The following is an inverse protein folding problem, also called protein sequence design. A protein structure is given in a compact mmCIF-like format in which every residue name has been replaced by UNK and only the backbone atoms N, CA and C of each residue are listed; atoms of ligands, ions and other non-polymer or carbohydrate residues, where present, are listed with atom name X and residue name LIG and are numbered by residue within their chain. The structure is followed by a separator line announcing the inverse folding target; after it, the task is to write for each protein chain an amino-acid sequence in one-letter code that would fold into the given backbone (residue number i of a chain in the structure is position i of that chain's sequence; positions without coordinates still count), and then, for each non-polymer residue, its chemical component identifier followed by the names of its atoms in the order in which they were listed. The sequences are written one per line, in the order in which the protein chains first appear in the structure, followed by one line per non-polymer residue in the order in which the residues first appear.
data_IF_912984403512
#
_entry.id   IF_912984403512
#
_cell.length_a   1.000
_cell.length_b   1.000
_cell.length_c   1.000
_cell.angle_alpha   90.00
_cell.angle_beta   90.00
_cell.angle_gamma   90.00
#
_symmetry.space_group_name_H-M   'P 1'
#
loop_
_entity.id
_entity.type
_entity.pdbx_description
1 polymer ?
#
# COMPACT_ATOMS: atom_id res chain seq x y z
N UNK A 1 -7.57 -42.32 1.79
CA UNK A 1 -8.21 -42.13 2.69
C UNK A 1 -8.50 -43.23 3.63
N UNK A 2 -8.19 -43.02 4.90
CA UNK A 2 -8.24 -44.19 5.85
C UNK A 2 -9.54 -44.93 5.95
N UNK A 3 -9.19 -46.02 5.59
CA UNK A 3 -11.34 -46.62 5.50
C UNK A 3 -11.38 -47.14 6.70
N UNK A 4 -10.84 -46.98 7.72
CA UNK A 4 -11.05 -47.60 9.26
C UNK A 4 -11.75 -46.15 9.67
N UNK A 5 -11.26 -44.81 9.39
CA UNK A 5 -12.04 -43.65 9.87
C UNK A 5 -13.33 -43.54 9.18
N UNK A 6 -13.98 -44.23 7.88
CA UNK A 6 -14.79 -44.00 7.19
C UNK A 6 -15.78 -44.70 8.09
N UNK A 7 -15.41 -46.08 8.78
CA UNK A 7 -16.22 -47.33 9.32
C UNK A 7 -16.93 -46.65 11.01
N UNK A 8 -15.89 -45.60 11.69
CA UNK A 8 -16.06 -44.76 12.85
C UNK A 8 -17.50 -43.91 12.33
N UNK A 9 -17.06 -43.03 11.30
CA UNK A 9 -18.02 -41.71 11.21
C UNK A 9 -19.58 -42.41 11.01
N UNK A 10 -19.89 -44.08 10.42
CA UNK A 10 -20.98 -44.02 10.21
C UNK A 10 -21.62 -44.84 11.73
N UNK A 11 -21.01 -44.82 12.85
CA UNK A 11 -21.27 -45.08 14.14
C UNK A 11 -21.30 -43.24 14.64
N UNK A 12 -20.47 -43.08 14.71
CA UNK A 12 -20.27 -41.20 15.50
C UNK A 12 -19.51 -40.72 14.25
N UNK A 13 -20.10 -39.31 13.95
CA UNK A 13 -19.33 -38.56 13.05
C UNK A 13 -18.32 -38.13 13.74
N UNK A 14 -17.02 -38.56 13.41
CA UNK A 14 -15.42 -38.11 13.85
C UNK A 14 -15.25 -36.83 14.07
N UNK A 15 -15.97 -35.92 13.43
CA UNK A 15 -15.87 -34.54 13.86
C UNK A 15 -16.46 -34.03 14.99
N UNK A 16 -17.16 -34.69 15.74
CA UNK A 16 -17.48 -34.66 16.93
C UNK A 16 -16.72 -35.74 18.65
N UNK A 17 -15.34 -36.22 17.68
CA UNK A 17 -14.74 -36.85 18.44
C UNK A 17 -14.12 -36.35 19.85
N UNK A 18 -13.27 -35.01 19.81
CA UNK A 18 -13.28 -34.36 20.55
C UNK A 18 -13.62 -33.94 21.83
N UNK A 19 -14.76 -33.32 21.14
CA UNK A 19 -16.28 -33.02 22.19
C UNK A 19 -16.77 -33.69 23.01
N UNK A 20 -16.64 -35.19 22.33
CA UNK A 20 -17.27 -36.37 23.10
C UNK A 20 -15.73 -36.33 24.39
N UNK A 21 -14.55 -37.01 23.56
CA UNK A 21 -13.16 -36.94 24.57
C UNK A 21 -13.09 -35.69 25.92
N UNK A 22 -13.79 -34.69 25.29
CA UNK A 22 -13.87 -33.86 26.82
C UNK A 22 -14.95 -34.03 27.62
N UNK A 23 -16.02 -34.30 27.24
CA UNK A 23 -17.49 -35.11 28.33
C UNK A 23 -17.08 -35.85 28.99
N UNK A 24 -15.73 -37.13 28.00
CA UNK A 24 -15.43 -38.68 28.91
C UNK A 24 -14.35 -38.11 29.73
N UNK A 25 -13.65 -37.37 29.53
CA UNK A 25 -12.65 -36.43 30.38
C UNK A 25 -12.88 -35.82 31.20
N UNK A 26 -14.26 -35.39 31.09
CA UNK A 26 -14.82 -34.52 32.43
C UNK A 26 -15.57 -35.41 33.53
N UNK A 27 -16.25 -36.40 33.04
CA UNK A 27 -16.82 -37.74 33.65
C UNK A 27 -15.45 -38.65 34.52
N UNK A 28 -14.65 -38.83 33.86
CA UNK A 28 -13.27 -39.71 34.80
C UNK A 28 -12.38 -38.43 35.84
N UNK A 29 -12.35 -37.48 35.11
CA UNK A 29 -11.61 -36.08 36.42
C UNK A 29 -12.74 -35.72 37.76
N UNK A 30 -14.32 -35.86 37.10
CA UNK A 30 -15.13 -35.78 38.27
C UNK A 30 -15.22 -37.25 39.21
N UNK A 31 -15.53 -38.16 38.57
CA UNK A 31 -15.37 -39.72 39.77
C UNK A 31 -14.11 -39.32 40.06
N UNK A 32 -13.11 -39.28 40.02
CA UNK A 32 -11.40 -39.20 40.46
C UNK A 32 -11.65 -38.17 42.01
N UNK A 33 -12.13 -36.96 41.59
CA UNK A 33 -12.17 -35.79 42.26
C UNK A 33 -13.26 -36.24 43.48
N UNK A 34 -14.33 -36.76 43.01
CA UNK A 34 -14.79 -37.72 44.16
C UNK A 34 -14.60 -38.57 45.40
N UNK A 35 -14.06 -39.72 44.10
CA UNK A 35 -13.50 -40.84 44.80
C UNK A 35 -11.94 -40.69 45.25
N UNK A 36 -11.28 -40.21 45.05
CA UNK A 36 -9.98 -39.75 45.20
C UNK A 36 -9.04 -38.27 46.29
N UNK A 37 -10.29 -37.40 45.91
CA UNK A 37 -9.84 -35.75 46.40
C UNK A 37 -8.90 -35.80 45.56
N UNK A 38 -8.44 -35.85 44.46
CA UNK A 38 -7.72 -35.45 43.05
C UNK A 38 -8.06 -34.75 41.89
N UNK A 39 -7.56 -34.04 41.23
CA UNK A 39 -7.96 -33.62 39.98
C UNK A 39 -9.07 -32.78 39.71
N UNK A 40 -9.68 -32.46 40.95
CA UNK A 40 -10.76 -30.77 40.87
C UNK A 40 -10.46 -29.53 39.67
N UNK A 41 -9.51 -29.61 39.25
CA UNK A 41 -9.25 -28.48 38.19
C UNK A 41 -9.03 -29.45 37.18
N UNK A 42 -8.88 -30.31 36.50
CA UNK A 42 -8.77 -31.08 35.35
C UNK A 42 -10.64 -31.34 35.15
N UNK A 43 -11.29 -31.72 36.21
CA UNK A 43 -12.86 -31.41 35.84
C UNK A 43 -13.01 -30.34 35.47
N UNK A 44 -12.81 -28.87 36.17
CA UNK A 44 -13.13 -27.71 35.81
C UNK A 44 -12.55 -27.49 34.39
N UNK A 45 -11.38 -27.90 33.90
CA UNK A 45 -10.84 -27.69 32.52
C UNK A 45 -12.00 -28.45 31.53
N UNK A 46 -12.33 -29.96 31.68
CA UNK A 46 -12.65 -30.48 30.51
C UNK A 46 -14.44 -29.98 31.21
N UNK A 47 -15.13 -29.77 31.84
CA UNK A 47 -16.57 -28.73 31.82
C UNK A 47 -16.43 -27.72 31.03
N UNK A 48 -15.55 -26.98 31.33
CA UNK A 48 -15.17 -25.61 30.51
C UNK A 48 -14.97 -25.82 29.16
N UNK A 49 -14.51 -27.15 28.55
CA UNK A 49 -14.31 -27.43 27.28
C UNK A 49 -15.74 -28.01 26.63
N UNK A 50 -16.22 -28.84 27.37
CA UNK A 50 -17.75 -29.31 27.21
C UNK A 50 -18.73 -28.39 26.86
N UNK A 51 -19.03 -27.19 28.14
CA UNK A 51 -19.62 -26.23 27.56
C UNK A 51 -19.44 -25.27 26.48
N UNK A 52 -18.06 -25.28 25.92
CA UNK A 52 -17.49 -24.89 24.64
C UNK A 52 -18.38 -25.20 23.36
N UNK A 53 -18.08 -26.98 23.31
CA UNK A 53 -18.14 -27.56 22.54
C UNK A 53 -20.09 -27.14 22.38
N UNK A 54 -20.89 -27.60 23.41
CA UNK A 54 -22.22 -26.61 23.38
C UNK A 54 -22.68 -25.64 22.68
N UNK A 55 -21.66 -24.24 22.90
CA UNK A 55 -21.68 -22.93 22.44
C UNK A 55 -21.58 -23.32 20.90
N UNK A 56 -20.29 -23.73 20.43
CA UNK A 56 -19.91 -24.02 19.20
C UNK A 56 -21.23 -24.63 18.64
N UNK A 57 -21.70 -25.90 18.75
CA UNK A 57 -23.07 -26.41 18.16
C UNK A 57 -23.84 -25.78 17.82
N UNK A 58 -24.36 -24.72 18.99
CA UNK A 58 -26.09 -24.22 18.98
C UNK A 58 -25.44 -22.95 18.16
N UNK A 59 -24.18 -22.19 18.13
CA UNK A 59 -23.64 -20.63 17.46
C UNK A 59 -23.87 -20.84 15.80
N UNK A 60 -24.87 -19.27 15.17
CA UNK A 60 -25.11 -19.39 13.48
C UNK A 60 -23.91 -18.91 12.83
N UNK A 61 -22.95 -18.53 13.36
CA UNK A 61 -21.86 -17.47 12.63
C UNK A 61 -20.92 -18.34 12.52
N UNK A 62 -20.24 -19.21 12.52
CA UNK A 62 -19.38 -19.83 12.42
C UNK A 62 -19.05 -21.55 11.97
N UNK A 63 -19.56 -21.51 10.72
CA UNK A 63 -19.75 -22.99 9.97
C UNK A 63 -18.54 -24.28 10.43
N UNK A 64 -17.77 -23.75 10.39
CA UNK A 64 -16.42 -24.69 11.26
C UNK A 64 -16.80 -25.02 12.44
N UNK A 65 -16.56 -23.86 13.35
CA UNK A 65 -17.05 -24.53 15.13
C UNK A 65 -18.04 -25.15 15.06
N UNK A 66 -19.31 -24.94 14.50
CA UNK A 66 -20.86 -25.94 14.41
C UNK A 66 -20.65 -27.35 14.45
N UNK A 67 -19.52 -27.60 13.22
CA UNK A 67 -19.17 -28.53 12.83
C UNK A 67 -18.41 -29.40 13.57
N UNK A 68 -17.17 -28.94 14.01
CA UNK A 68 -16.28 -29.32 14.41
C UNK A 68 -15.81 -28.86 16.04
N UNK A 69 -16.71 -28.82 17.24
CA UNK A 69 -16.69 -28.55 18.26
C UNK A 69 -15.56 -28.50 19.10
N UNK A 70 -14.62 -27.39 19.59
CA UNK A 70 -13.67 -27.51 20.33
C UNK A 70 -12.28 -27.63 19.90
N UNK A 71 -12.50 -28.43 18.52
CA UNK A 71 -10.84 -28.57 17.59
C UNK A 71 -11.15 -27.84 16.46
N UNK A 72 -12.41 -26.91 16.33
CA UNK A 72 -12.41 -26.13 15.41
C UNK A 72 -11.64 -24.73 15.82
N UNK A 73 -10.94 -24.42 17.20
CA UNK A 73 -10.83 -23.63 17.60
C UNK A 73 -9.54 -23.78 17.71
N UNK A 74 -8.52 -25.00 17.44
CA UNK A 74 -7.23 -25.00 17.10
C UNK A 74 -6.65 -24.85 15.80
N UNK A 75 -8.00 -24.63 14.54
CA UNK A 75 -7.71 -24.02 13.36
C UNK A 75 -7.51 -22.80 13.56
N UNK A 76 -8.47 -21.99 14.15
CA UNK A 76 -8.22 -20.61 13.91
C UNK A 76 -7.04 -19.73 15.11
N UNK A 77 -6.62 -20.72 15.90
CA UNK A 77 -5.30 -20.23 16.29
C UNK A 77 -3.99 -20.89 15.57
N UNK A 78 -4.23 -21.75 14.98
CA UNK A 78 -2.90 -22.11 14.32
C UNK A 78 -2.79 -20.99 12.99
N UNK A 79 -4.52 -20.70 12.24
CA UNK A 79 -4.48 -19.59 11.59
C UNK A 79 -3.89 -18.38 11.91
N UNK A 80 -4.38 -17.86 13.13
CA UNK A 80 -3.69 -16.63 13.86
C UNK A 80 -2.54 -16.81 13.55
N UNK A 81 -1.61 -17.99 14.15
CA UNK A 81 -0.15 -17.74 14.33
C UNK A 81 1.03 -18.16 12.69
N UNK A 82 -0.26 -18.54 11.91
CA UNK A 82 0.54 -18.65 10.59
C UNK A 82 1.42 -17.41 10.08
N UNK A 83 1.32 -16.70 9.79
CA UNK A 83 1.76 -15.44 9.26
C UNK A 83 3.01 -15.34 10.00
N UNK A 84 3.13 -15.68 11.44
CA UNK A 84 4.30 -15.53 12.20
C UNK A 84 5.46 -16.86 11.90
N UNK A 85 4.75 -17.86 12.11
CA UNK A 85 5.58 -19.19 12.15
C UNK A 85 6.04 -19.30 10.38
N UNK A 86 5.07 -18.77 9.33
CA UNK A 86 5.09 -18.74 8.36
C UNK A 86 6.88 -17.84 7.64
N UNK A 87 6.28 -16.60 8.07
CA UNK A 87 7.55 -15.79 8.42
C UNK A 87 9.39 -15.89 9.14
N UNK A 88 9.12 -16.86 10.38
CA UNK A 88 10.26 -17.12 10.80
C UNK A 88 10.57 -18.61 10.44
N UNK A 89 9.72 -19.48 9.99
CA UNK A 89 10.26 -20.88 9.90
C UNK A 89 10.27 -21.54 8.36
N UNK A 90 9.32 -20.85 7.97
CA UNK A 90 9.17 -21.61 6.86
C UNK A 90 9.50 -20.67 5.38
N UNK A 91 9.25 -19.59 5.47
CA UNK A 91 9.71 -18.31 4.34
C UNK A 91 11.41 -18.54 4.21
N UNK A 92 11.48 -18.16 3.13
CA UNK A 92 13.50 -18.20 2.19
C UNK A 92 13.68 -16.66 2.52
N UNK A 93 14.81 -16.63 2.88
CA UNK A 93 15.32 -15.25 3.32
C UNK A 93 15.19 -14.24 1.98
N UNK A 94 14.75 -15.05 0.75
CA UNK A 94 14.41 -13.83 -0.07
C UNK A 94 13.07 -13.77 -0.53
N UNK A 95 12.31 -14.97 -0.18
CA UNK A 95 10.62 -15.31 -0.42
C UNK A 95 10.26 -13.88 0.13
N UNK A 96 9.57 -12.70 -0.81
CA UNK A 96 8.45 -11.60 -0.89
C UNK A 96 7.22 -11.73 -0.15
N UNK A 97 7.25 -10.79 0.95
CA UNK A 97 5.91 -9.86 1.24
C UNK A 97 5.90 -9.58 2.73
N UNK A 98 5.87 -7.95 3.16
CA UNK A 98 6.49 -6.74 2.45
C UNK A 98 8.03 -6.73 2.11
N UNK A 99 8.55 -7.09 2.86
CA UNK A 99 10.15 -6.89 2.75
C UNK A 99 10.61 -8.28 3.13
N UNK A 100 11.73 -9.01 2.57
CA UNK A 100 12.40 -9.82 2.72
C UNK A 100 12.87 -10.61 3.97
N UNK A 101 12.84 -11.03 4.50
CA UNK A 101 14.31 -11.24 5.69
C UNK A 101 15.17 -10.75 6.47
N UNK A 102 16.18 -10.50 5.02
CA UNK A 102 17.42 -10.25 4.49
C UNK A 102 16.95 -8.72 4.54
N UNK A 103 16.04 -7.95 4.38
CA UNK A 103 15.89 -6.59 4.22
C UNK A 103 15.56 -6.18 5.27
N UNK A 104 14.67 -6.65 6.37
CA UNK A 104 14.23 -6.43 7.83
C UNK A 104 15.55 -6.96 8.36
N UNK A 105 16.53 -7.58 8.10
CA UNK A 105 17.55 -8.14 9.71
C UNK A 105 18.82 -6.78 8.92
N UNK A 106 18.69 -6.92 8.30
CA UNK A 106 19.60 -4.90 7.26
C UNK A 106 19.17 -3.88 8.16
N UNK A 107 17.95 -3.64 7.93
CA UNK A 107 17.57 -2.46 8.95
C UNK A 107 17.46 -2.66 10.63
N UNK A 108 17.54 -3.95 11.25
CA UNK A 108 17.72 -4.21 12.43
C UNK A 108 18.98 -3.86 12.45
N UNK A 109 20.17 -4.30 11.71
CA UNK A 109 21.78 -4.76 12.12
C UNK A 109 22.09 -3.18 12.12
N UNK A 110 21.96 -2.48 11.00
CA UNK A 110 22.09 -0.92 11.06
C UNK A 110 21.21 0.08 12.12
N UNK A 111 20.01 -0.24 12.28
CA UNK A 111 19.57 0.83 13.65
C UNK A 111 20.43 0.44 15.01
N UNK A 112 20.80 -1.21 15.36
CA UNK A 112 21.90 -1.55 16.20
C UNK A 112 22.90 -0.98 16.01
N UNK A 113 23.74 -0.54 15.10
CA UNK A 113 25.22 0.01 14.95
C UNK A 113 25.88 -1.52 14.71
N UNK A 114 25.27 -2.32 14.49
CA UNK A 114 26.25 -3.75 14.09
C UNK A 114 26.82 -3.84 12.56
N UNK A 115 27.70 -4.91 12.46
CA UNK A 115 28.40 -4.70 11.31
C UNK A 115 27.04 -4.95 10.17
N UNK A 116 26.89 -4.24 9.18
CA UNK A 116 26.10 -4.20 7.86
C UNK A 116 26.72 -5.52 6.50
N UNK A 117 27.87 -5.63 7.15
CA UNK A 117 28.37 -6.55 5.86
C UNK A 117 28.65 -7.64 6.17
N UNK A 118 27.97 -8.34 5.38
CA UNK A 118 28.14 -10.01 4.74
C UNK A 118 29.02 -10.24 3.59
N UNK A 119 30.38 -11.04 3.75
CA UNK A 119 30.44 -11.23 2.33
C UNK A 119 29.62 -12.73 1.78
N UNK A 120 28.99 -11.97 0.67
CA UNK A 120 28.39 -13.64 -0.22
C UNK A 120 28.34 -13.37 -1.84
N UNK A 121 28.62 -14.11 -2.19
CA UNK A 121 27.96 -14.57 -3.61
C UNK A 121 26.89 -14.49 -3.91
N UNK A 122 26.48 -14.04 -5.24
CA UNK A 122 24.86 -13.57 -5.94
C UNK A 122 24.23 -14.86 -5.41
N UNK A 123 23.11 -14.68 -4.15
CA UNK A 123 22.26 -15.26 -4.32
C UNK A 123 20.85 -15.35 -5.29
N UNK A 124 21.23 -13.90 -5.73
CA UNK A 124 19.76 -14.10 -7.00
C UNK A 124 20.02 -15.08 -7.89
N UNK A 125 19.09 -15.89 -8.60
CA UNK A 125 19.67 -16.57 -9.74
C UNK A 125 19.56 -15.94 -11.01
N UNK A 126 21.18 -15.72 -11.95
CA UNK A 126 21.29 -14.62 -12.66
C UNK A 126 20.86 -15.32 -14.22
N UNK A 127 20.42 -16.11 -14.29
CA UNK A 127 19.59 -16.67 -15.41
C UNK A 127 17.80 -16.68 -15.51
N UNK A 128 17.17 -16.68 -14.04
CA UNK A 128 16.24 -16.13 -14.67
C UNK A 128 15.56 -14.95 -15.61
N UNK A 129 14.49 -15.11 -15.98
CA UNK A 129 14.11 -14.24 -16.80
C UNK A 129 13.82 -12.56 -16.02
N UNK A 130 14.35 -11.92 -16.42
CA UNK A 130 14.17 -10.74 -16.15
C UNK A 130 15.32 -10.32 -15.29
N UNK A 131 16.00 -10.82 -14.75
CA UNK A 131 17.52 -10.87 -14.28
C UNK A 131 18.38 -9.45 -15.18
N UNK A 132 18.29 -8.37 -14.60
CA UNK A 132 19.35 -7.29 -15.50
C UNK A 132 20.59 -6.85 -14.86
N UNK A 133 22.12 -6.73 -15.40
CA UNK A 133 22.70 -6.66 -14.65
C UNK A 133 23.52 -5.35 -15.74
N UNK A 134 24.57 -4.95 -15.43
CA UNK A 134 25.46 -3.80 -15.45
C UNK A 134 27.12 -3.90 -16.08
N UNK A 135 27.35 -4.25 -17.16
CA UNK A 135 28.60 -4.76 -17.43
C UNK A 135 29.37 -4.01 -16.46
N UNK A 136 30.63 -3.93 -15.69
CA UNK A 136 31.68 -3.27 -15.58
C UNK A 136 32.27 -3.04 -16.93
N UNK A 137 32.35 -1.64 -16.68
CA UNK A 137 33.63 -1.05 -17.70
C UNK A 137 35.26 -0.73 -17.19
N UNK A 138 36.01 -1.99 -17.83
CA UNK A 138 37.16 -1.93 -17.36
C UNK A 138 38.09 -0.21 -17.80
N UNK A 139 37.53 0.73 -18.58
CA UNK A 139 38.01 1.63 -18.33
C UNK A 139 37.05 2.76 -17.86
N UNK A 140 38.22 3.10 -16.97
CA UNK A 140 37.25 4.46 -15.64
C UNK A 140 36.77 5.49 -16.36
N UNK A 141 35.84 6.64 -16.09
CA UNK A 141 35.40 7.75 -16.74
C UNK A 141 35.69 8.71 -15.74
N UNK A 142 35.94 9.86 -15.99
CA UNK A 142 36.06 11.20 -15.35
C UNK A 142 34.59 12.47 -15.39
N UNK A 143 34.00 12.21 -14.46
CA UNK A 143 32.35 12.64 -14.93
C UNK A 143 32.94 14.21 -14.43
N UNK A 144 33.09 15.13 -15.45
CA UNK A 144 32.49 16.69 -15.02
C UNK A 144 31.64 17.61 -13.88
N UNK A 145 30.84 16.65 -13.84
CA UNK A 145 29.79 17.16 -12.76
C UNK A 145 28.97 15.67 -12.17
N UNK A 146 28.46 16.06 -10.68
CA UNK A 146 27.53 14.93 -9.98
C UNK A 146 26.31 15.36 -10.31
N UNK A 147 25.96 16.91 -10.61
CA UNK A 147 24.55 17.14 -11.59
C UNK A 147 24.03 16.57 -12.54
N UNK A 148 23.33 15.19 -12.54
CA UNK A 148 22.68 14.72 -13.51
C UNK A 148 21.58 15.42 -13.76
N UNK A 149 21.30 15.85 -15.02
CA UNK A 149 20.21 16.31 -15.79
C UNK A 149 19.79 16.22 -16.64
N UNK A 150 18.44 15.93 -17.00
CA UNK A 150 17.68 16.17 -18.33
C UNK A 150 16.64 16.75 -18.69
N UNK A 151 16.95 17.97 -19.79
CA UNK A 151 15.95 18.53 -20.15
C UNK A 151 15.04 18.63 -20.87
N UNK A 152 13.38 17.87 -19.98
CA UNK A 152 12.38 18.38 -20.78
C UNK A 152 11.68 19.04 -21.23
N UNK A 153 11.05 18.94 -22.45
CA UNK A 153 10.19 19.59 -23.00
C UNK A 153 11.12 20.85 -24.27
N UNK A 154 12.57 20.49 -24.40
CA UNK A 154 13.46 21.40 -25.45
C UNK A 154 12.83 22.38 -26.13
N UNK A 155 11.84 22.00 -26.66
CA UNK A 155 11.29 22.44 -27.98
C UNK A 155 9.82 23.81 -27.25
N UNK A 156 9.82 23.63 -26.28
CA UNK A 156 8.72 24.05 -25.47
C UNK A 156 9.15 25.49 -25.02
N UNK A 157 8.04 26.84 -24.58
CA UNK A 157 8.11 27.95 -24.40
C UNK A 157 8.66 28.30 -23.00
N UNK A 158 8.71 26.90 -21.98
CA UNK A 158 9.49 26.81 -20.82
C UNK A 158 10.26 25.72 -20.57
N UNK A 159 10.87 25.29 -20.88
CA UNK A 159 11.65 24.09 -21.29
C UNK A 159 12.36 24.18 -19.45
N UNK A 160 12.64 22.44 -18.65
CA UNK A 160 12.63 22.27 -17.30
C UNK A 160 13.97 20.88 -17.20
N UNK A 161 15.09 21.96 -16.90
CA UNK A 161 15.74 20.71 -16.67
C UNK A 161 16.17 20.40 -15.45
N UNK A 162 15.50 19.07 -15.50
CA UNK A 162 15.01 18.52 -14.17
C UNK A 162 16.34 17.71 -13.86
N UNK A 163 16.32 17.34 -12.50
CA UNK A 163 17.13 16.08 -12.06
C UNK A 163 16.71 15.33 -12.27
N UNK A 164 17.62 14.17 -12.73
CA UNK A 164 17.39 12.80 -12.67
C UNK A 164 16.58 11.83 -11.68
N UNK A 165 17.22 12.90 -10.11
CA UNK A 165 16.22 12.12 -9.53
C UNK A 165 15.78 13.19 -8.63
N UNK A 166 13.76 12.69 -8.68
CA UNK A 166 13.25 13.88 -8.19
C UNK A 166 11.62 13.32 -6.80
N UNK A 167 11.13 13.72 -6.20
CA UNK A 167 10.38 13.39 -5.55
C UNK A 167 9.10 12.80 -6.13
N UNK A 168 8.36 11.30 -6.05
CA UNK A 168 7.14 11.33 -6.62
C UNK A 168 5.68 11.76 -5.82
N UNK A 169 5.01 11.67 -6.94
CA UNK A 169 3.64 12.08 -6.54
C UNK A 169 3.03 11.23 -5.35
N UNK A 170 2.53 12.12 -4.38
CA UNK A 170 2.23 11.78 -2.98
C UNK A 170 0.90 12.98 -2.78
N UNK A 171 -0.28 13.16 -2.88
CA UNK A 171 -1.02 13.75 -2.60
C UNK A 171 -1.17 14.52 -1.03
N UNK A 172 -1.28 15.69 -0.64
CA UNK A 172 -1.75 16.00 0.45
C UNK A 172 -3.17 15.80 0.82
N UNK A 173 -2.93 14.95 2.34
CA UNK A 173 -4.05 14.49 2.30
C UNK A 173 -3.86 13.09 2.71
N UNK A 174 -3.21 12.57 1.74
CA UNK A 174 -2.28 11.46 1.92
C UNK A 174 -1.15 11.45 2.94
N UNK A 175 -0.58 12.46 2.61
CA UNK A 175 0.83 13.37 3.45
C UNK A 175 0.38 14.24 4.17
N UNK A 176 1.12 14.50 5.51
CA UNK A 176 0.71 15.72 6.49
C UNK A 176 1.70 16.83 5.86
N UNK A 177 0.85 18.26 6.77
CA UNK A 177 1.31 19.40 6.12
C UNK A 177 2.62 19.61 6.12
N UNK A 178 3.38 18.99 7.21
CA UNK A 178 4.63 19.00 7.68
C UNK A 178 5.74 18.11 6.91
N UNK A 179 5.14 17.15 6.06
CA UNK A 179 5.59 16.02 5.02
C UNK A 179 5.86 17.05 3.98
N UNK A 180 4.84 17.30 3.45
CA UNK A 180 4.77 18.46 2.36
C UNK A 180 5.70 19.45 2.46
N UNK A 181 6.18 20.39 3.87
CA UNK A 181 6.87 21.46 3.57
C UNK A 181 7.98 21.03 3.24
N UNK A 182 8.51 19.80 4.18
CA UNK A 182 9.75 19.56 3.88
C UNK A 182 9.95 18.69 3.07
N UNK A 183 9.39 18.03 1.88
CA UNK A 183 10.03 17.31 1.08
C UNK A 183 10.02 19.01 -0.26
N UNK A 184 9.11 19.82 0.14
CA UNK A 184 9.20 21.03 -1.16
C UNK A 184 10.64 22.00 -0.46
N UNK A 185 10.69 21.89 0.76
CA UNK A 185 12.35 22.85 1.00
C UNK A 185 13.12 21.86 0.54
N UNK A 186 13.18 20.30 0.66
CA UNK A 186 14.15 19.66 0.17
C UNK A 186 14.65 19.22 -1.53
N UNK A 187 13.35 19.77 -1.98
CA UNK A 187 13.04 20.39 -3.67
C UNK A 187 13.91 21.27 -3.78
N UNK A 188 13.62 22.34 -3.09
CA UNK A 188 14.32 24.02 -3.32
C UNK A 188 15.33 23.90 -2.67
N UNK A 189 16.28 23.05 -1.76
CA UNK A 189 17.77 22.94 -1.58
C UNK A 189 18.53 21.79 -2.36
N UNK A 190 17.97 21.47 -3.35
CA UNK A 190 18.65 20.18 -3.76
C UNK A 190 18.64 20.56 -5.40
N UNK A 191 17.41 21.51 -6.21
CA UNK A 191 17.51 21.62 -7.12
C UNK A 191 16.86 20.50 -8.14
N UNK A 192 15.68 20.05 -7.67
CA UNK A 192 14.67 19.22 -7.94
C UNK A 192 13.83 19.35 -7.95
N UNK A 193 12.73 18.69 -8.51
CA UNK A 193 11.87 18.68 -8.48
C UNK A 193 10.73 18.02 -7.47
N UNK A 194 9.93 18.67 -6.68
CA UNK A 194 8.82 18.01 -6.10
C UNK A 194 7.59 17.68 -7.02
N UNK A 195 6.25 16.36 -7.04
CA UNK A 195 5.23 15.87 -7.72
C UNK A 195 4.32 16.02 -6.38
N UNK A 196 3.02 16.73 -6.48
CA UNK A 196 2.09 17.11 -5.74
C UNK A 196 1.44 15.82 -5.60
N UNK A 197 1.12 14.96 -6.58
CA UNK A 197 0.03 14.02 -6.83
C UNK A 197 -1.15 14.79 -7.09
N UNK A 198 -2.10 13.72 -6.93
CA UNK A 198 -3.47 13.88 -7.31
C UNK A 198 -4.55 14.87 -6.36
N UNK A 199 -3.41 15.61 -4.98
CA UNK A 199 -4.31 16.44 -4.11
C UNK A 199 -4.52 17.81 -4.41
N UNK A 200 -3.96 18.04 -5.64
CA UNK A 200 -3.81 19.38 -6.06
C UNK A 200 -2.29 20.24 -5.10
N UNK A 201 -2.29 21.69 -5.57
CA UNK A 201 -1.31 22.64 -5.09
C UNK A 201 -1.68 23.21 -4.26
N UNK A 202 -1.40 22.31 -2.29
CA UNK A 202 -1.70 22.92 -1.27
C UNK A 202 -0.68 23.89 -1.25
N UNK A 203 -0.90 25.33 0.24
CA UNK A 203 -0.11 26.13 0.49
C UNK A 203 1.08 25.69 0.80
N UNK A 204 0.66 24.75 1.17
CA UNK A 204 2.05 23.69 2.00
C UNK A 204 3.37 23.49 0.46
N UNK A 205 2.64 23.41 -0.19
CA UNK A 205 3.86 23.03 -1.34
C UNK A 205 4.21 24.89 -1.91
N UNK A 206 3.53 25.55 -1.44
CA UNK A 206 3.68 26.62 -2.39
C UNK A 206 4.44 27.41 -1.31
N UNK A 207 4.81 27.20 -0.22
CA UNK A 207 5.73 27.81 1.20
C UNK A 207 6.99 27.98 0.63
N UNK A 208 7.51 26.91 0.37
CA UNK A 208 9.08 27.10 0.16
C UNK A 208 9.62 27.75 -0.69
N UNK A 209 8.92 27.54 -1.75
CA UNK A 209 9.09 27.87 -3.68
C UNK A 209 9.67 26.51 -4.08
N UNK A 210 10.28 25.64 -3.67
CA UNK A 210 10.75 24.23 -4.61
C UNK A 210 10.20 23.91 -6.02
N UNK A 211 10.54 23.87 -6.57
CA UNK A 211 9.89 23.00 -8.03
C UNK A 211 8.82 22.10 -7.79
N UNK A 212 7.90 22.33 -8.83
CA UNK A 212 6.26 21.81 -8.51
C UNK A 212 6.00 21.01 -10.07
N UNK A 213 6.06 19.35 -10.22
CA UNK A 213 5.09 18.80 -11.12
C UNK A 213 4.27 19.01 -10.53
N UNK A 214 2.90 19.53 -11.49
CA UNK A 214 1.79 19.48 -11.27
C UNK A 214 1.10 17.81 -11.45
N UNK A 215 0.65 17.27 -10.64
CA UNK A 215 -0.02 15.96 -10.91
C UNK A 215 -1.53 16.16 -11.06
N UNK A 216 -2.36 15.78 -12.47
CA UNK A 216 -3.59 15.77 -12.29
C UNK A 216 -4.29 14.45 -12.43
N UNK A 217 -5.05 13.73 -11.47
CA UNK A 217 -5.81 13.00 -11.89
C UNK A 217 -7.25 13.38 -12.38
N UNK A 218 -8.21 11.97 -12.44
CA UNK A 218 -9.52 11.91 -13.12
C UNK A 218 -10.23 12.95 -12.26
N UNK A 219 -10.12 13.39 -10.85
CA UNK A 219 -11.22 13.96 -9.98
C UNK A 219 -10.69 15.59 -10.33
N UNK A 220 -9.93 16.03 -11.16
CA UNK A 220 -9.69 17.16 -11.79
C UNK A 220 -9.51 18.60 -10.22
N UNK A 221 -8.61 17.44 -8.86
CA UNK A 221 -8.92 18.15 -7.98
C UNK A 221 -7.56 19.50 -8.04
N UNK A 222 -8.38 20.66 -7.57
CA UNK A 222 -7.72 21.86 -8.41
C UNK A 222 -8.30 22.68 -9.67
N UNK A 223 -8.81 22.09 -10.50
CA UNK A 223 -8.84 22.52 -11.43
C UNK A 223 -9.69 21.69 -12.35
N UNK A 224 -11.14 21.89 -11.12
CA UNK A 224 -12.18 21.45 -11.60
C UNK A 224 -13.61 22.25 -11.64
N UNK A 225 -14.86 22.32 -12.04
CA UNK A 225 -15.74 23.07 -12.25
C UNK A 225 -16.40 22.11 -10.66
N UNK A 226 -17.80 22.64 -10.46
CA UNK A 226 -18.49 22.37 -9.51
C UNK A 226 -19.01 20.87 -9.73
N UNK A 227 -19.39 20.18 -10.71
CA UNK A 227 -19.86 19.27 -11.50
C UNK A 227 -18.44 17.65 -11.40
N UNK A 228 -17.53 18.49 -10.74
CA UNK A 228 -16.23 18.16 -11.32
C UNK A 228 -15.83 17.78 -12.80
N UNK A 229 -16.22 18.27 -13.32
CA UNK A 229 -15.41 18.35 -15.18
C UNK A 229 -14.77 19.49 -15.08
N UNK A 230 -13.34 19.48 -15.94
CA UNK A 230 -12.13 19.77 -15.68
C UNK A 230 -12.86 21.79 -16.37
N UNK A 231 -11.96 22.39 -15.46
CA UNK A 231 -11.98 23.23 -15.69
C UNK A 231 -10.80 24.39 -15.80
N UNK A 232 -10.51 25.47 -17.56
CA UNK A 232 -9.54 26.07 -17.93
C UNK A 232 -9.34 26.71 -17.21
N UNK A 233 -9.95 27.78 -16.52
CA UNK A 233 -9.64 28.87 -16.01
C UNK A 233 -8.86 28.85 -14.46
N UNK A 234 -9.53 27.59 -13.57
CA UNK A 234 -8.76 27.02 -12.40
C UNK A 234 -7.64 26.04 -13.00
N UNK A 235 -6.95 25.54 -14.09
CA UNK A 235 -6.14 25.02 -14.37
C UNK A 235 -5.37 26.50 -14.45
N UNK A 236 -5.31 27.05 -15.29
CA UNK A 236 -4.61 28.36 -16.15
C UNK A 236 -4.54 29.09 -14.37
N UNK A 237 -5.36 29.26 -13.65
CA UNK A 237 -4.43 30.23 -12.14
C UNK A 237 -3.28 28.77 -11.54
N UNK A 238 -3.62 27.64 -11.81
CA UNK A 238 -2.53 26.47 -10.70
C UNK A 238 -1.81 26.45 -12.08
N UNK A 239 -1.53 26.07 -13.10
CA UNK A 239 -0.41 25.85 -14.14
C UNK A 239 0.18 27.06 -14.28
N UNK A 240 0.13 28.27 -14.30
CA UNK A 240 0.54 29.25 -14.50
C UNK A 240 1.76 29.57 -13.23
N UNK A 241 1.74 28.87 -12.29
CA UNK A 241 2.50 29.38 -11.15
C UNK A 241 3.63 29.36 -11.62
N UNK A 242 4.77 30.23 -11.17
CA UNK A 242 6.27 30.13 -11.38
C UNK A 242 6.73 29.06 -10.79
N UNK A 243 6.27 28.00 -10.13
CA UNK A 243 6.94 27.63 -9.17
C UNK A 243 6.33 25.89 -10.07
N UNK A 244 5.34 25.74 -10.83
CA UNK A 244 4.92 24.73 -11.90
C UNK A 244 5.83 24.87 -12.37
N UNK A 245 6.79 23.66 -12.86
CA UNK A 245 7.89 23.39 -14.30
C UNK A 245 6.73 22.60 -14.88
N UNK A 246 6.38 21.59 -14.72
CA UNK A 246 5.83 20.48 -15.58
C UNK A 246 4.38 20.35 -15.05
N UNK A 247 3.37 19.79 -16.37
CA UNK A 247 2.25 18.96 -15.75
C UNK A 247 2.28 17.74 -15.83
N UNK A 248 1.73 16.83 -15.50
CA UNK A 248 1.55 15.44 -14.99
C UNK A 248 0.29 15.36 -15.25
N UNK A 249 -0.79 14.71 -16.92
CA UNK A 249 -1.89 13.80 -16.56
C UNK A 249 -1.81 12.50 -16.01
N UNK A 250 -2.37 12.04 -14.89
CA UNK A 250 -2.14 10.45 -14.27
C UNK A 250 -3.30 9.83 -14.99
N UNK A 251 -3.16 8.76 -15.72
CA UNK A 251 -4.04 7.85 -16.32
C UNK A 251 -4.09 6.85 -15.61
N UNK A 252 -2.80 6.19 -14.77
CA UNK A 252 -3.20 5.31 -13.82
C UNK A 252 -2.07 5.31 -12.70
N UNK A 253 -1.62 4.35 -11.56
CA UNK A 253 -0.94 4.04 -10.59
C UNK A 253 -0.60 2.56 -10.37
N UNK A 254 0.48 2.03 -9.90
CA UNK A 254 0.71 0.28 -9.85
C UNK A 254 -0.42 0.28 -8.49
N UNK A 255 -0.18 1.48 -7.49
CA UNK A 255 -0.64 0.62 -6.59
C UNK A 255 -2.32 0.06 -6.73
N UNK A 256 -2.78 0.80 -7.61
CA UNK A 256 -4.54 0.63 -7.61
C UNK A 256 -4.37 0.79 -8.87
N UNK A 257 -4.18 0.02 -10.21
CA UNK A 257 -4.58 -0.27 -11.84
C UNK A 257 -6.16 -0.08 -11.83
N UNK A 258 -6.78 0.67 -12.70
CA UNK A 258 -7.96 0.89 -12.87
C UNK A 258 -9.02 1.48 -11.76
N UNK A 259 -8.51 2.36 -10.66
CA UNK A 259 -9.45 3.00 -9.73
C UNK A 259 -8.86 4.23 -9.60
N UNK A 260 -9.53 5.14 -9.83
CA UNK A 260 -9.20 6.90 -9.17
C UNK A 260 -8.54 6.55 -7.30
N UNK A 261 -8.19 7.70 -7.02
CA UNK A 261 -7.56 8.32 -5.83
C UNK A 261 -8.97 8.39 -4.93
N UNK A 262 -9.28 7.69 -3.54
CA UNK A 262 -10.03 8.20 -2.71
C UNK A 262 -9.33 8.78 -1.13
N UNK A 263 -9.95 9.94 -1.33
CA UNK A 263 -10.02 10.50 0.17
C UNK A 263 -11.21 10.42 1.03
N UNK A 264 -11.18 10.15 2.42
CA UNK A 264 -12.59 9.92 3.03
C UNK A 264 -12.79 11.67 3.19
N UNK A 265 -13.79 11.83 3.52
CA UNK A 265 -14.24 13.05 3.91
C UNK A 265 -14.17 13.97 5.09
N UNK A 266 -14.09 13.01 6.36
CA UNK A 266 -13.64 12.98 7.95
C UNK A 266 -11.70 13.69 7.35
N UNK A 267 -11.23 13.17 6.37
CA UNK A 267 -10.14 13.77 6.12
C UNK A 267 -9.68 15.23 5.51
N UNK A 268 -10.90 15.89 4.90
CA UNK A 268 -10.97 16.69 4.24
C UNK A 268 -11.31 17.82 5.01
N UNK A 269 -10.14 18.20 5.42
CA UNK A 269 -9.83 19.65 6.36
C UNK A 269 -10.15 20.82 5.50
N UNK A 270 -10.64 22.16 5.95
CA UNK A 270 -10.24 23.50 5.20
C UNK A 270 -8.95 23.45 4.44
N UNK A 271 -7.73 23.05 4.88
CA UNK A 271 -6.79 22.87 3.90
C UNK A 271 -6.79 22.23 2.97
N UNK A 272 -7.62 21.04 2.92
CA UNK A 272 -7.46 20.23 1.93
C UNK A 272 -8.50 20.60 0.78
N UNK A 273 -9.42 20.86 1.65
CA UNK A 273 -11.28 21.47 0.90
C UNK A 273 -10.65 22.69 0.24
N UNK A 274 -9.67 23.98 0.64
CA UNK A 274 -9.03 24.98 0.09
C UNK A 274 -8.32 24.00 -1.32
N UNK A 275 -7.24 23.32 -1.32
CA UNK A 275 -6.46 22.67 -2.48
C UNK A 275 -7.05 22.20 -3.37
N UNK A 276 -7.77 21.21 -3.09
CA UNK A 276 -9.07 20.69 -3.77
C UNK A 276 -9.82 21.14 -4.47
N UNK A 277 -10.30 22.35 -3.99
CA UNK A 277 -11.63 23.28 -4.79
C UNK A 277 -12.60 22.19 -4.56
N UNK A 278 -13.29 22.00 -3.23
CA UNK A 278 -14.30 20.84 -2.94
C UNK A 278 -14.64 21.22 -1.50
N UNK A 279 -15.88 20.77 -1.11
CA UNK A 279 -16.56 21.51 -0.02
C UNK A 279 -15.80 20.56 1.58
N UNK A 280 -15.60 21.47 2.35
CA UNK A 280 -15.12 20.84 3.59
C UNK A 280 -15.75 19.62 4.04
N UNK A 281 -15.52 18.32 4.48
CA UNK A 281 -16.26 17.10 4.98
C UNK A 281 -16.99 16.06 3.71
N UNK A 282 -16.48 16.75 2.43
CA UNK A 282 -17.17 15.62 1.24
C UNK A 282 -15.89 14.63 0.64
N UNK A 283 -16.87 13.74 0.36
CA UNK A 283 -15.48 12.57 0.28
C UNK A 283 -14.88 12.90 -1.31
N UNK A 284 -13.48 13.16 -1.43
CA UNK A 284 -12.84 13.17 -2.66
C UNK A 284 -12.78 11.89 -3.17
N UNK A 285 -13.67 11.41 -4.15
CA UNK A 285 -14.04 9.93 -5.48
C UNK A 285 -13.35 10.77 -6.46
N UNK A 286 -12.40 10.06 -7.14
CA UNK A 286 -11.89 10.26 -8.70
C UNK A 286 -12.68 9.54 -9.15
N UNK A 287 -13.19 9.67 -10.23
CA UNK A 287 -13.98 8.39 -11.32
C UNK A 287 -12.48 7.23 -11.63
N UNK A 288 -12.62 5.88 -11.99
CA UNK A 288 -11.46 5.44 -12.81
C UNK A 288 -11.12 5.75 -14.20
N UNK A 289 -11.35 6.97 -14.41
CA UNK A 289 -10.92 7.48 -16.44
C UNK A 289 -11.30 9.23 -16.20
N UNK A 290 -10.67 9.85 -17.13
CA UNK A 290 -10.57 10.93 -17.67
C UNK A 290 -12.14 11.43 -17.94
N UNK A 291 -12.82 12.78 -17.89
CA UNK A 291 -13.94 13.15 -18.45
C UNK A 291 -13.44 13.53 -19.57
N UNK A 292 -12.74 14.07 -19.57
CA UNK A 292 -12.03 15.19 -21.08
C UNK A 292 -12.03 14.48 -22.12
N UNK A 293 -11.69 13.48 -22.46
CA UNK A 293 -11.49 12.74 -23.64
C UNK A 293 -11.75 11.04 -23.36
N UNK A 294 -12.65 10.39 -24.69
CA UNK A 294 -12.48 8.83 -24.26
C UNK A 294 -11.43 8.19 -25.07
N UNK A 295 -10.97 8.74 -25.99
CA UNK A 295 -9.91 8.00 -27.10
C UNK A 295 -8.27 8.51 -26.67
N UNK A 296 -7.34 7.57 -26.70
CA UNK A 296 -6.22 8.22 -27.28
C UNK A 296 -5.69 9.06 -28.05
N UNK A 297 -6.45 9.75 -28.89
CA UNK A 297 -6.31 10.92 -29.94
C UNK A 297 -6.58 11.83 -29.39
N UNK A 298 -7.61 11.82 -28.24
CA UNK A 298 -8.78 13.22 -27.69
C UNK A 298 -7.55 13.76 -26.47
N UNK A 299 -6.80 12.09 -26.18
CA UNK A 299 -5.98 12.46 -24.71
C UNK A 299 -4.86 13.26 -25.14
N UNK A 300 -4.09 12.91 -26.49
CA UNK A 300 -3.43 13.63 -27.25
C UNK A 300 -3.71 15.46 -27.36
N UNK A 301 -4.84 15.22 -27.89
CA UNK A 301 -5.61 16.98 -28.21
C UNK A 301 -5.56 17.23 -26.73
N UNK A 302 -6.18 16.86 -25.58
CA UNK A 302 -6.43 17.68 -24.37
C UNK A 302 -4.69 17.88 -23.50
N UNK A 303 -3.87 16.75 -24.03
CA UNK A 303 -2.41 17.30 -23.57
C UNK A 303 -2.04 18.84 -24.20
N UNK A 304 -2.17 18.64 -25.56
CA UNK A 304 -2.07 19.92 -26.66
C UNK A 304 -2.26 21.29 -25.86
N UNK A 305 -3.76 21.08 -25.47
CA UNK A 305 -4.55 21.51 -25.17
C UNK A 305 -3.88 22.66 -23.39
N UNK A 306 -3.52 21.73 -22.68
CA UNK A 306 -3.10 22.07 -21.22
C UNK A 306 -1.67 22.26 -21.66
N UNK A 307 -1.31 21.72 -22.28
CA UNK A 307 0.36 22.24 -22.54
C UNK A 307 0.21 23.73 -23.30
N UNK A 308 -0.93 24.70 -24.41
CA UNK A 308 -1.30 25.99 -24.37
C UNK A 308 -1.53 26.56 -23.56
N UNK A 309 -2.50 26.14 -22.24
CA UNK A 309 -2.96 26.94 -20.97
C UNK A 309 -1.79 27.10 -20.12
N UNK A 310 -1.23 26.44 -19.98
CA UNK A 310 0.22 26.50 -18.84
C UNK A 310 0.91 27.61 -19.18
N UNK A 311 0.97 28.02 -20.78
CA UNK A 311 2.05 29.26 -20.86
C UNK A 311 3.04 27.83 -21.93
N UNK A 312 2.51 26.82 -22.44
CA UNK A 312 3.94 26.18 -22.94
C UNK A 312 5.03 25.58 -21.94
N UNK A 313 4.25 25.35 -21.14
CA UNK A 313 5.50 24.42 -20.01
C UNK A 313 5.24 23.06 -20.48
N UNK A 314 6.21 22.13 -20.14
CA UNK A 314 6.15 20.57 -20.20
C UNK A 314 4.77 20.04 -20.14
N UNK A 315 4.13 19.03 -20.53
CA UNK A 315 3.16 18.80 -20.31
C UNK A 315 2.79 17.45 -20.66
N UNK A 316 3.54 16.19 -20.36
CA UNK A 316 2.90 14.79 -20.51
C UNK A 316 1.81 14.24 -19.34
N UNK A 317 1.99 12.69 -20.00
CA UNK A 317 1.32 11.41 -18.36
C UNK A 317 1.92 10.93 -18.06
N UNK A 318 0.85 10.31 -16.96
CA UNK A 318 1.43 9.03 -16.17
C UNK A 318 0.66 7.76 -16.55
N UNK A 319 1.93 6.61 -17.36
CA UNK A 319 1.01 5.20 -17.23
C UNK A 319 1.19 3.94 -16.52
N UNK A 320 0.87 2.96 -15.85
CA UNK A 320 1.26 2.09 -15.00
C UNK A 320 1.78 1.26 -15.96
#
# INVERSE_FOLDING_TARGET
MFVWLQRLDQHFPVRYSAWLACAVGMMLAAFSWVAFDRGGTLALIFLALTLLGVRDTRQARHAVLRNYPVIGHLRFLLEYIRPEMRQYFIEGDNEAAPFSRQQRSLVYQRAKGDSDKRPFGTQMDVHAVGYEWINHSLQPSKLSTHDFRVTIGAGRAQPYDASVFNISAMSFGALSANAVLALNEGARRGGFAHDTGEGSISRHHRANGGDLIWEIGSGYFGCRHGDGSFSEERFVENARLPQVKMVELKLSQGAKPGHGGVLPGPKVTPEIAEARGVPVGTDCISPSAHSAFATPIELMQFIAQLRQLSGGKPTGFKLC
#
